data_IF_467150842463
#
_entry.id   IF_467150842463
#
_cell.length_a   1.000
_cell.length_b   1.000
_cell.length_c   1.000
_cell.angle_alpha   90.00
_cell.angle_beta   90.00
_cell.angle_gamma   90.00
#
_symmetry.space_group_name_H-M   'P 1'
#
loop_
_entity.id
_entity.type
_entity.pdbx_description
1 polymer ?
#
# COMPACT_ATOMS: atom_id res chain seq x y z
N UNK A 1 -15.21 -9.02 0.31
CA UNK A 1 -14.02 -8.27 -0.11
C UNK A 1 -14.09 -6.93 -0.22
N UNK A 2 -12.58 -5.84 -0.89
CA UNK A 2 -12.24 -4.68 -0.40
C UNK A 2 -13.10 -4.20 -1.40
N UNK A 3 -14.03 -3.11 -1.49
CA UNK A 3 -14.44 -2.47 -2.92
C UNK A 3 -14.11 -1.55 -3.78
N UNK A 4 -12.38 -1.31 -3.42
CA UNK A 4 -11.30 -0.83 -4.05
C UNK A 4 -10.25 -1.31 -3.93
N UNK A 5 -8.34 -1.79 -4.78
CA UNK A 5 -7.50 -1.87 -3.77
C UNK A 5 -7.05 -0.98 -4.78
N UNK A 6 -5.86 -0.40 -4.08
CA UNK A 6 -5.01 0.69 -4.86
C UNK A 6 -3.53 -0.24 -4.33
N UNK A 7 -2.80 -0.86 -6.01
CA UNK A 7 -1.49 -0.74 -5.63
C UNK A 7 -0.20 0.15 -6.04
N UNK A 8 0.93 0.07 -4.92
CA UNK A 8 1.14 0.96 -5.39
C UNK A 8 2.55 -0.15 -6.12
N UNK A 9 3.33 0.37 -7.36
CA UNK A 9 4.18 -0.89 -7.32
C UNK A 9 5.18 -0.04 -8.30
N UNK A 10 6.93 -0.66 -7.94
CA UNK A 10 7.68 0.13 -8.68
C UNK A 10 8.37 -0.42 -9.83
N UNK A 11 8.33 -2.06 -9.95
CA UNK A 11 9.22 -3.00 -10.79
C UNK A 11 8.42 -2.82 -11.58
N UNK A 12 8.58 -2.51 -13.10
CA UNK A 12 7.89 -2.22 -14.25
C UNK A 12 7.62 -3.60 -14.75
N UNK A 13 8.47 -4.59 -14.45
CA UNK A 13 7.96 -6.08 -15.16
C UNK A 13 6.61 -6.79 -14.61
N UNK A 14 6.33 -5.89 -13.28
CA UNK A 14 5.82 -6.45 -12.09
C UNK A 14 3.77 -5.85 -12.81
N UNK A 15 4.08 -4.17 -13.66
CA UNK A 15 3.37 -3.55 -13.57
C UNK A 15 2.29 -4.08 -15.19
N UNK A 16 2.94 -4.65 -15.86
CA UNK A 16 2.37 -5.37 -17.36
C UNK A 16 1.25 -6.53 -16.25
N UNK A 17 1.95 -7.59 -15.76
CA UNK A 17 0.86 -8.33 -15.09
C UNK A 17 -0.24 -7.90 -14.50
N UNK A 18 0.14 -6.97 -13.55
CA UNK A 18 -0.99 -6.04 -12.64
C UNK A 18 -2.06 -5.26 -13.58
N UNK A 19 -1.54 -4.73 -15.03
CA UNK A 19 -2.32 -4.40 -16.06
C UNK A 19 -3.54 -5.57 -16.42
N UNK A 20 -2.85 -6.66 -16.55
CA UNK A 20 -3.96 -7.57 -17.03
C UNK A 20 -4.95 -7.84 -16.29
N UNK A 21 -4.52 -7.89 -15.06
CA UNK A 21 -5.38 -8.10 -13.39
C UNK A 21 -6.20 -6.90 -13.57
N UNK A 22 -6.17 -6.07 -13.57
CA UNK A 22 -6.82 -5.03 -13.53
C UNK A 22 -7.94 -4.46 -14.61
N UNK A 23 -7.51 -5.44 -15.77
CA UNK A 23 -8.35 -5.28 -17.15
C UNK A 23 -9.53 -6.34 -16.36
N UNK A 24 -9.11 -7.58 -16.07
CA UNK A 24 -10.01 -8.84 -15.55
C UNK A 24 -10.81 -8.16 -14.53
N UNK A 25 -10.85 -6.61 -13.81
CA UNK A 25 -11.48 -6.53 -12.64
C UNK A 25 -11.72 -5.32 -12.52
N UNK A 26 -12.24 -3.97 -13.30
CA UNK A 26 -12.67 -2.98 -14.38
C UNK A 26 -12.96 -2.14 -12.82
N UNK A 27 -12.64 -1.04 -12.28
CA UNK A 27 -12.64 -0.50 -10.97
C UNK A 27 -12.77 -0.46 -9.71
N UNK A 28 -11.88 -2.15 -9.91
CA UNK A 28 -11.87 -2.42 -8.48
C UNK A 28 -10.18 -2.81 -8.44
N UNK A 29 -9.35 -2.96 -9.08
CA UNK A 29 -7.93 -2.46 -9.05
C UNK A 29 -7.22 -1.21 -9.64
N UNK A 30 -6.66 -0.29 -8.89
CA UNK A 30 -5.89 1.04 -9.37
C UNK A 30 -4.69 0.60 -9.38
N UNK A 31 -3.77 0.84 -9.85
CA UNK A 31 -2.43 0.28 -9.73
C UNK A 31 -1.54 1.73 -10.41
N UNK A 32 -0.69 2.18 -8.98
CA UNK A 32 0.04 3.36 -9.14
C UNK A 32 1.71 3.17 -9.92
N UNK A 33 2.34 3.00 -10.72
CA UNK A 33 3.45 3.12 -10.79
C UNK A 33 4.22 4.09 -9.81
N UNK A 34 5.18 3.50 -8.91
CA UNK A 34 6.12 4.47 -8.44
C UNK A 34 6.52 3.88 -7.06
N UNK A 35 7.55 4.76 -6.58
CA UNK A 35 7.94 4.51 -5.21
C UNK A 35 7.05 4.54 -3.82
N UNK A 36 6.73 3.67 -2.84
CA UNK A 36 6.11 3.55 -1.75
C UNK A 36 6.59 4.52 -1.01
N UNK A 37 7.64 5.01 -0.24
CA UNK A 37 8.54 6.03 0.15
C UNK A 37 8.14 7.70 -0.27
N UNK A 38 7.41 7.96 -1.22
CA UNK A 38 7.37 8.72 -2.29
C UNK A 38 6.15 9.47 -2.23
N UNK A 39 4.96 8.20 -2.33
CA UNK A 39 3.24 7.86 -1.91
C UNK A 39 2.91 8.85 -0.68
N UNK A 40 1.88 9.53 -0.71
CA UNK A 40 1.15 10.57 -0.18
C UNK A 40 0.06 9.44 -0.07
N UNK A 41 0.17 8.50 1.33
CA UNK A 41 -0.93 7.52 1.60
C UNK A 41 -2.47 8.21 2.01
N UNK A 42 -1.75 8.91 3.04
CA UNK A 42 -3.16 9.72 3.61
C UNK A 42 -3.61 10.41 2.30
N UNK A 43 -3.39 11.19 1.39
CA UNK A 43 -4.25 11.85 0.26
C UNK A 43 -4.98 10.67 -0.37
N UNK A 44 -4.34 9.45 -0.43
CA UNK A 44 -5.08 8.72 -1.52
C UNK A 44 -6.44 7.73 -0.38
N UNK A 45 -6.28 7.73 0.75
CA UNK A 45 -7.58 7.73 1.79
C UNK A 45 -8.20 8.69 1.80
N UNK A 46 -7.83 9.65 1.40
CA UNK A 46 -9.33 11.01 2.01
C UNK A 46 -9.71 10.49 0.20
N UNK A 47 -9.48 10.29 -0.23
CA UNK A 47 -10.20 9.80 -2.06
C UNK A 47 -10.89 8.39 -1.79
N UNK A 48 -10.73 7.84 -0.70
CA UNK A 48 -11.12 6.44 -0.62
C UNK A 48 -13.08 6.83 -0.28
N UNK A 49 -12.88 7.91 0.81
CA UNK A 49 -13.99 8.08 1.50
C UNK A 49 -14.77 6.43 2.41
N UNK A 50 -13.57 5.83 2.74
CA UNK A 50 -14.05 4.44 3.44
C UNK A 50 -13.04 4.22 4.16
N UNK A 51 -13.07 3.23 5.30
CA UNK A 51 -12.04 2.72 5.93
C UNK A 51 -11.23 2.21 5.07
N UNK A 52 -9.55 2.53 5.50
CA UNK A 52 -8.58 2.08 5.14
C UNK A 52 -7.68 0.57 5.60
N UNK A 53 -7.09 -0.10 4.77
CA UNK A 53 -6.57 -1.06 5.47
C UNK A 53 -5.10 -1.41 4.44
N UNK A 54 -4.39 -1.46 5.47
CA UNK A 54 -2.64 -1.98 4.46
C UNK A 54 -2.23 -3.06 4.72
N UNK A 55 -2.18 -3.75 3.17
CA UNK A 55 -1.37 -5.07 3.22
C UNK A 55 -0.48 -4.66 2.47
N UNK A 56 0.49 -6.11 2.70
CA UNK A 56 1.70 -5.14 2.16
C UNK A 56 2.58 -6.27 2.62
N UNK A 57 3.60 -6.86 1.67
CA UNK A 57 4.82 -8.23 1.91
C UNK A 57 5.97 -7.27 1.48
N UNK A 58 6.43 -6.21 2.69
CA UNK A 58 7.62 -5.47 2.72
C UNK A 58 8.87 -5.59 2.14
N UNK A 59 9.99 -5.28 1.60
CA UNK A 59 10.97 -6.06 0.92
C UNK A 59 12.14 -4.97 2.49
N UNK A 60 13.38 -6.09 2.50
CA UNK A 60 14.22 -5.28 3.70
C UNK A 60 14.71 -3.95 3.74
N UNK A 61 14.49 -3.48 2.68
CA UNK A 61 15.78 -2.34 2.22
C UNK A 61 14.67 -1.13 2.79
N UNK A 62 12.95 -1.20 2.53
CA UNK A 62 12.19 -0.17 2.61
C UNK A 62 11.26 -0.43 3.83
N UNK A 63 10.83 -1.50 4.38
CA UNK A 63 9.73 -2.44 5.27
C UNK A 63 10.09 -1.62 6.24
N UNK A 64 11.03 -1.43 7.28
CA UNK A 64 11.27 -0.96 8.51
C UNK A 64 10.66 0.63 8.47
N UNK A 65 11.46 1.32 7.42
CA UNK A 65 10.61 2.78 6.98
C UNK A 65 9.46 3.24 7.19
N UNK A 66 8.71 2.50 6.17
CA UNK A 66 7.25 2.21 5.96
C UNK A 66 6.66 2.09 6.93
N UNK A 67 6.93 1.42 8.20
CA UNK A 67 6.13 1.04 9.23
C UNK A 67 6.34 2.16 10.47
N UNK A 68 7.33 2.22 10.29
CA UNK A 68 8.16 3.70 11.11
C UNK A 68 6.98 4.92 10.91
N UNK A 69 7.15 5.09 9.57
CA UNK A 69 6.22 6.28 8.98
C UNK A 69 4.77 6.59 8.95
N UNK A 70 4.09 5.12 8.90
CA UNK A 70 2.83 4.91 8.83
C UNK A 70 2.57 4.77 10.86
N UNK A 71 3.32 4.69 11.41
CA UNK A 71 2.78 4.49 13.15
C UNK A 71 3.16 6.08 13.33
N UNK A 72 4.12 6.64 12.96
CA UNK A 72 4.61 7.95 13.85
C UNK A 72 3.85 9.34 12.81
N UNK A 73 2.69 8.95 12.43
CA UNK A 73 2.39 10.26 11.29
C UNK A 73 2.35 11.20 12.56
N UNK A 74 1.82 12.56 11.96
CA UNK A 74 1.65 13.71 12.61
C UNK A 74 0.49 13.21 12.71
N UNK A 75 -0.88 12.69 12.70
CA UNK A 75 -1.76 13.16 13.05
C UNK A 75 -2.53 11.97 13.64
N UNK A 76 -3.44 11.77 14.19
CA UNK A 76 -3.89 10.75 15.15
C UNK A 76 -5.61 11.22 15.06
N UNK A 77 -6.53 10.29 15.09
CA UNK A 77 -6.29 8.90 14.13
C UNK A 77 -5.74 8.93 13.46
N UNK A 78 -4.84 7.75 13.05
CA UNK A 78 -3.67 7.42 11.86
C UNK A 78 -4.89 7.36 10.33
N UNK A 79 -4.63 7.96 9.42
CA UNK A 79 -5.47 7.38 8.05
C UNK A 79 -6.01 5.95 7.96
N UNK A 80 -5.51 4.92 8.55
CA UNK A 80 -5.90 3.81 8.21
C UNK A 80 -6.48 3.07 9.58
N UNK A 81 -7.71 1.84 9.04
CA UNK A 81 -8.12 1.09 10.14
C UNK A 81 -7.33 0.26 10.84
N UNK A 82 -6.52 -0.57 10.07
CA UNK A 82 -5.78 -1.93 10.29
C UNK A 82 -4.29 -1.78 9.42
N UNK A 83 -3.01 -2.60 9.71
CA UNK A 83 -2.40 -3.24 9.01
C UNK A 83 -1.76 -4.68 9.04
N UNK A 84 -1.91 -4.91 7.71
CA UNK A 84 -1.38 -6.60 7.66
C UNK A 84 -0.43 -6.84 7.23
N UNK A 85 1.11 -7.00 7.53
CA UNK A 85 2.30 -6.28 7.05
C UNK A 85 3.32 -7.41 6.92
N UNK A 86 3.88 -8.36 6.04
CA UNK A 86 4.46 -9.33 5.91
C UNK A 86 6.07 -8.87 5.75
N UNK A 87 6.92 -9.21 6.88
CA UNK A 87 8.46 -8.73 6.72
C UNK A 87 9.58 -9.82 6.75
N UNK A 88 10.61 -10.38 6.59
CA UNK A 88 11.67 -11.11 6.74
C UNK A 88 11.44 -11.53 8.18
N UNK A 89 11.93 -12.71 8.38
CA UNK A 89 12.04 -13.13 9.51
C UNK A 89 12.98 -12.27 10.63
N UNK A 90 14.19 -12.05 9.87
CA UNK A 90 15.46 -10.92 10.94
C UNK A 90 14.76 -9.89 11.26
N UNK A 91 13.71 -8.80 10.41
CA UNK A 91 12.85 -7.66 10.82
C UNK A 91 11.77 -7.82 11.91
N UNK A 92 11.40 -9.02 12.26
CA UNK A 92 10.50 -9.41 12.97
C UNK A 92 10.82 -9.75 13.96
N UNK A 93 11.76 -10.24 14.88
CA UNK A 93 12.89 -10.72 15.94
C UNK A 93 12.65 -9.19 16.70
#
# INVERSE_FOLDING_TARGET
GARRVVAIERDERCLEALAEVSNHYPGRLHVIPGDALKTDFAALAGEAGGPVKIVANLPYNIGTELLIRWLTGAEWPPFYASMTLMFQREVAE
#
